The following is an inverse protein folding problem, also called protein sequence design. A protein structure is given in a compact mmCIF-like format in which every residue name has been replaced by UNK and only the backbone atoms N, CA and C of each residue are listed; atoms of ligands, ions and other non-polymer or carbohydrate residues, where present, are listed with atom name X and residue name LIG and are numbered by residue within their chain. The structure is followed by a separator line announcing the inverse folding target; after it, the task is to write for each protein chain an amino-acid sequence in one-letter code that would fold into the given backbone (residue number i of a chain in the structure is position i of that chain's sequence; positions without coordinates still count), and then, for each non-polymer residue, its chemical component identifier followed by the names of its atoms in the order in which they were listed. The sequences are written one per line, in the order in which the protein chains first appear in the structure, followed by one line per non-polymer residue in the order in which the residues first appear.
data_IF_373934792220
#
_entry.id   IF_373934792220
#
_cell.length_a   1.000
_cell.length_b   1.000
_cell.length_c   1.000
_cell.angle_alpha   90.00
_cell.angle_beta   90.00
_cell.angle_gamma   90.00
#
_symmetry.space_group_name_H-M   'P 1'
#
loop_
_entity.id
_entity.type
_entity.pdbx_description
1 polymer ?
#
# COMPACT_ATOMS: atom_id res chain seq x y z
N UNK A 1 -50.52 59.93 -5.05
CA UNK A 1 -50.76 60.56 -6.19
C UNK A 1 -49.62 60.36 -7.60
N UNK A 2 -49.94 59.94 -8.40
CA UNK A 2 -49.63 59.56 -9.70
C UNK A 2 -48.28 60.86 -10.12
N UNK A 3 -46.89 60.55 -10.46
CA UNK A 3 -46.62 60.58 -12.08
C UNK A 3 -45.70 60.43 -11.96
N UNK A 4 -44.92 59.41 -13.54
CA UNK A 4 -43.62 59.72 -14.10
C UNK A 4 -43.71 60.60 -14.67
N UNK A 5 -41.69 60.86 -14.93
CA UNK A 5 -41.51 61.83 -15.85
C UNK A 5 -40.59 61.15 -16.02
N UNK A 6 -39.43 60.62 -17.81
CA UNK A 6 -38.99 60.52 -18.07
C UNK A 6 -37.77 61.53 -18.18
N UNK A 7 -35.97 61.89 -18.44
CA UNK A 7 -35.90 62.57 -19.24
C UNK A 7 -33.96 62.18 -19.29
N UNK A 8 -33.27 61.56 -20.38
CA UNK A 8 -32.12 61.36 -20.27
C UNK A 8 -30.76 62.81 -20.48
N UNK A 9 -29.47 62.25 -21.41
CA UNK A 9 -28.13 61.98 -20.39
C UNK A 9 -27.81 63.03 -21.23
N UNK A 10 -26.20 63.25 -20.35
CA UNK A 10 -25.16 63.94 -20.96
C UNK A 10 -23.63 63.71 -20.16
N UNK A 11 -22.94 63.25 -20.62
CA UNK A 11 -21.69 63.92 -20.27
C UNK A 11 -20.51 63.82 -19.15
N UNK A 12 -19.63 63.45 -19.06
CA UNK A 12 -18.32 63.25 -19.00
C UNK A 12 -17.43 64.43 -18.10
N UNK A 13 -16.91 64.02 -16.80
CA UNK A 13 -16.12 64.70 -16.69
C UNK A 13 -16.05 64.86 -14.80
N UNK A 14 -15.42 64.26 -14.53
CA UNK A 14 -13.65 63.90 -13.83
C UNK A 14 -13.78 64.77 -11.86
N UNK A 15 -13.67 64.03 -11.24
CA UNK A 15 -12.77 63.58 -10.06
C UNK A 15 -13.22 65.06 -8.86
N UNK A 16 -13.47 64.34 -7.77
CA UNK A 16 -12.65 64.79 -6.11
C UNK A 16 -13.12 63.94 -4.98
N UNK A 17 -12.33 63.80 -4.14
CA UNK A 17 -12.76 63.06 -2.64
C UNK A 17 -13.63 62.43 -2.23
N UNK A 18 -13.10 60.82 -1.77
CA UNK A 18 -12.47 60.67 -0.71
C UNK A 18 -13.53 61.01 0.39
N UNK A 19 -14.29 59.78 0.79
CA UNK A 19 -14.08 59.47 1.92
C UNK A 19 -15.61 58.64 2.23
N UNK A 20 -15.26 57.14 3.00
CA UNK A 20 -16.31 56.10 3.60
C UNK A 20 -17.49 55.85 3.08
N UNK A 21 -17.70 54.81 3.17
CA UNK A 21 -18.26 53.57 3.68
C UNK A 21 -18.36 52.22 2.69
N UNK A 22 -17.65 50.93 3.01
CA UNK A 22 -17.59 49.82 3.13
C UNK A 22 -18.28 49.36 2.23
N UNK A 23 -18.38 48.38 1.01
CA UNK A 23 -18.67 46.85 1.38
C UNK A 23 -17.53 45.87 0.56
N UNK A 24 -16.72 44.62 1.13
CA UNK A 24 -15.08 44.63 0.42
C UNK A 24 -15.90 43.57 -0.60
N UNK A 25 -15.08 43.23 -1.57
CA UNK A 25 -15.27 42.16 -2.58
C UNK A 25 -16.06 40.92 -2.00
N UNK A 26 -16.75 40.64 -3.13
CA UNK A 26 -17.15 38.89 -2.95
C UNK A 26 -15.93 37.49 -2.70
N UNK A 27 -15.74 37.91 -1.20
CA UNK A 27 -15.03 36.75 -0.63
C UNK A 27 -15.38 36.26 0.51
N UNK A 28 -16.86 35.35 0.54
CA UNK A 28 -16.91 34.71 1.41
C UNK A 28 -18.61 34.01 0.71
N UNK A 29 -18.02 32.70 0.04
CA UNK A 29 -18.38 31.52 0.52
C UNK A 29 -18.07 30.95 1.38
N UNK A 30 -18.79 30.85 2.62
CA UNK A 30 -18.26 30.36 3.80
C UNK A 30 -19.10 28.25 3.49
N UNK A 31 -17.97 27.69 3.46
CA UNK A 31 -17.74 26.02 3.89
C UNK A 31 -18.21 25.39 2.05
N UNK A 32 -17.32 24.98 1.81
CA UNK A 32 -17.05 23.87 1.30
C UNK A 32 -16.63 23.23 2.55
N UNK A 33 -17.56 22.91 3.05
CA UNK A 33 -17.36 21.97 4.53
C UNK A 33 -16.93 20.43 4.31
N UNK A 34 -15.72 20.24 5.16
CA UNK A 34 -15.12 19.31 4.95
C UNK A 34 -15.85 17.69 4.73
N UNK A 35 -17.28 17.71 4.71
CA UNK A 35 -18.24 17.07 4.57
C UNK A 35 -18.01 16.62 2.60
N UNK A 36 -17.87 17.50 1.95
CA UNK A 36 -17.67 17.36 0.38
C UNK A 36 -16.27 16.14 0.50
N UNK A 37 -15.24 17.04 1.23
CA UNK A 37 -14.21 16.06 0.93
C UNK A 37 -14.01 14.94 1.45
N UNK A 38 -14.42 14.56 2.88
CA UNK A 38 -15.31 13.09 3.36
C UNK A 38 -15.88 12.37 2.47
N UNK A 39 -16.76 13.21 1.55
CA UNK A 39 -17.64 12.02 0.82
C UNK A 39 -16.95 12.17 -0.78
N UNK A 40 -15.94 12.51 -0.80
CA UNK A 40 -14.77 12.18 -2.00
C UNK A 40 -14.19 11.31 -1.42
N UNK A 41 -13.11 11.28 -0.19
CA UNK A 41 -13.19 9.62 0.48
C UNK A 41 -13.87 8.68 0.39
N UNK A 42 -14.97 8.75 0.58
CA UNK A 42 -15.97 7.76 0.80
C UNK A 42 -16.36 7.21 -0.74
N UNK A 43 -15.89 7.98 -1.78
CA UNK A 43 -15.91 7.93 -3.03
C UNK A 43 -15.17 7.55 -3.96
N UNK A 44 -13.96 7.40 -3.36
CA UNK A 44 -12.90 6.64 -4.02
C UNK A 44 -13.29 5.54 -4.63
N UNK A 45 -13.57 5.24 -6.38
CA UNK A 45 -14.04 4.46 -6.72
C UNK A 45 -13.89 3.16 -6.10
N UNK A 46 -14.24 2.16 -6.01
CA UNK A 46 -14.01 0.88 -4.89
C UNK A 46 -13.45 0.13 -6.44
N UNK A 47 -11.84 0.45 -6.77
CA UNK A 47 -11.64 -0.58 -7.20
C UNK A 47 -10.74 -1.65 -6.40
N UNK A 48 -11.84 -2.13 -5.72
CA UNK A 48 -11.47 -3.64 -4.67
C UNK A 48 -10.65 -4.25 -5.71
N UNK A 49 -9.52 -4.95 -5.28
CA UNK A 49 -8.76 -6.14 -5.69
C UNK A 49 -8.76 -6.92 -5.29
N UNK A 50 -8.76 -7.83 -6.22
CA UNK A 50 -9.36 -9.58 -6.51
C UNK A 50 -8.75 -9.93 -4.56
N UNK A 51 -7.40 -9.61 -4.05
CA UNK A 51 -6.97 -9.34 -2.96
C UNK A 51 -7.23 -8.50 -1.85
N UNK A 52 -7.97 -7.55 -1.89
CA UNK A 52 -8.90 -7.23 -1.09
C UNK A 52 -10.17 -7.81 -0.34
N UNK A 53 -10.73 -8.63 -1.07
CA UNK A 53 -11.97 -9.60 -1.70
C UNK A 53 -11.38 -11.01 -0.57
N UNK A 54 -10.34 -11.28 -1.19
CA UNK A 54 -9.45 -12.68 -0.45
C UNK A 54 -8.32 -12.70 -0.14
N UNK A 55 -8.27 -11.96 1.34
CA UNK A 55 -6.81 -12.10 1.52
C UNK A 55 -6.36 -13.11 2.18
N UNK A 56 -4.95 -13.20 1.24
CA UNK A 56 -4.16 -15.05 1.43
C UNK A 56 -3.86 -14.98 2.85
N UNK A 57 -3.65 -15.59 3.66
CA UNK A 57 -2.57 -16.39 4.64
C UNK A 57 -0.54 -15.95 4.40
N UNK A 58 -0.66 -16.16 2.68
CA UNK A 58 0.75 -16.83 2.41
C UNK A 58 0.88 -15.10 1.44
N UNK A 59 2.14 -14.37 1.59
CA UNK A 59 2.56 -13.52 1.11
C UNK A 59 3.26 -13.74 -0.50
N UNK A 60 2.13 -12.70 -0.99
CA UNK A 60 2.45 -12.53 -2.75
C UNK A 60 2.98 -11.66 -3.08
N UNK A 61 3.67 -11.48 -4.08
CA UNK A 61 4.74 -10.35 -4.89
C UNK A 61 4.06 -9.08 -4.75
N UNK A 62 2.85 -8.86 -5.58
CA UNK A 62 1.53 -7.90 -4.94
C UNK A 62 1.66 -7.05 -3.37
N UNK A 63 2.12 -8.14 -2.19
CA UNK A 63 1.80 -7.58 -0.95
C UNK A 63 3.50 -6.61 -0.71
N UNK A 64 4.11 -6.77 -1.63
CA UNK A 64 5.40 -6.57 -1.04
C UNK A 64 5.61 -4.55 -1.67
N UNK A 65 4.66 -4.76 -2.70
CA UNK A 65 4.69 -3.46 -3.68
C UNK A 65 5.66 -2.70 -3.89
N UNK A 66 6.13 -4.03 -4.78
CA UNK A 66 7.37 -3.66 -5.74
C UNK A 66 9.17 -3.62 -4.45
N UNK A 67 9.09 -3.33 -3.59
CA UNK A 67 9.72 -2.62 -2.77
C UNK A 67 10.39 -4.10 -1.57
N UNK A 68 11.79 -4.66 -1.51
CA UNK A 68 12.25 -5.56 -0.15
C UNK A 68 11.93 -5.33 0.80
N UNK A 69 11.56 -6.61 1.75
CA UNK A 69 11.05 -6.50 3.22
C UNK A 69 11.89 -7.21 3.96
N UNK A 70 12.60 -6.87 4.81
CA UNK A 70 13.40 -7.24 5.83
C UNK A 70 12.82 -7.89 7.08
N UNK A 71 12.99 -9.29 6.95
CA UNK A 71 12.16 -9.88 8.37
C UNK A 71 12.65 -10.70 9.04
N UNK A 72 12.51 -11.01 10.39
CA UNK A 72 13.42 -12.51 11.42
C UNK A 72 12.28 -13.15 11.09
N UNK A 73 12.70 -14.66 11.00
CA UNK A 73 12.23 -15.72 10.82
C UNK A 73 11.71 -16.12 12.32
N UNK A 74 9.96 -16.30 12.44
CA UNK A 74 9.84 -16.80 13.56
C UNK A 74 9.55 -17.83 13.77
N UNK A 75 8.71 -18.75 13.19
CA UNK A 75 8.61 -20.38 13.39
C UNK A 75 9.28 -20.59 11.55
N UNK A 76 9.42 -22.06 11.59
CA UNK A 76 9.70 -22.58 10.29
C UNK A 76 8.50 -24.33 10.20
N UNK A 77 7.62 -24.74 9.61
CA UNK A 77 6.33 -25.42 10.03
C UNK A 77 6.09 -25.93 9.18
N UNK A 78 5.40 -27.35 8.63
CA UNK A 78 5.06 -27.59 7.32
C UNK A 78 3.44 -27.89 7.63
N UNK A 79 3.16 -27.25 6.59
CA UNK A 79 1.62 -27.02 6.44
C UNK A 79 1.04 -27.96 5.09
N UNK A 80 -0.29 -28.40 5.56
CA UNK A 80 -1.05 -29.41 4.21
C UNK A 80 -0.91 -28.32 3.16
N UNK A 81 -1.05 -27.91 2.05
CA UNK A 81 -1.65 -26.77 1.25
C UNK A 81 -2.48 -27.73 -0.04
N UNK A 82 -3.24 -27.29 -0.44
CA UNK A 82 -4.44 -27.48 -1.89
C UNK A 82 -3.36 -26.94 -2.95
N UNK A 83 -2.53 -27.98 -3.50
CA UNK A 83 -2.30 -27.51 -5.02
C UNK A 83 -3.65 -27.19 -5.91
N UNK A 84 -2.71 -27.06 -7.12
CA UNK A 84 -3.69 -26.65 -8.07
C UNK A 84 -4.46 -27.43 -8.53
N UNK A 85 -4.30 -28.86 -8.50
CA UNK A 85 -5.45 -29.97 -8.65
C UNK A 85 -5.75 -30.52 -8.11
N UNK A 86 -5.77 -29.25 -6.84
CA UNK A 86 -6.94 -30.10 -5.12
C UNK A 86 -6.49 -31.11 -4.17
N UNK A 87 -5.58 -31.53 -4.59
CA UNK A 87 -4.66 -32.13 -3.68
C UNK A 87 -3.97 -32.00 -2.36
N UNK A 88 -3.69 -31.96 -1.59
CA UNK A 88 -2.87 -31.86 -0.34
C UNK A 88 -1.45 -31.96 -1.05
N UNK A 89 -0.54 -31.19 -0.82
CA UNK A 89 0.95 -31.43 -0.94
C UNK A 89 1.31 -30.36 0.43
N UNK A 90 2.21 -31.35 1.59
CA UNK A 90 2.88 -31.01 2.18
C UNK A 90 3.91 -29.57 1.78
N UNK A 91 3.93 -28.84 2.51
CA UNK A 91 5.19 -27.33 1.78
C UNK A 91 5.11 -26.77 3.70
N UNK A 92 6.62 -26.65 3.60
CA UNK A 92 7.31 -25.78 4.32
C UNK A 92 6.93 -24.18 4.27
N UNK A 93 6.66 -23.66 5.33
CA UNK A 93 5.93 -22.33 5.67
C UNK A 93 6.66 -21.79 6.55
N UNK A 94 7.06 -20.62 6.11
CA UNK A 94 7.97 -19.63 7.37
C UNK A 94 7.75 -18.56 7.90
N UNK A 95 7.14 -18.59 9.15
CA UNK A 95 6.35 -17.42 9.99
C UNK A 95 7.26 -16.35 10.62
N UNK A 96 7.17 -15.04 9.98
CA UNK A 96 7.85 -14.50 10.39
C UNK A 96 7.48 -12.99 11.67
N UNK A 97 8.28 -12.60 12.72
CA UNK A 97 8.35 -11.61 13.70
C UNK A 97 7.54 -10.65 13.01
N UNK A 98 6.27 -10.15 14.01
CA UNK A 98 5.50 -9.16 13.56
C UNK A 98 4.27 -9.34 12.04
N UNK A 99 4.63 -10.56 11.27
CA UNK A 99 3.89 -10.35 10.41
C UNK A 99 2.84 -11.26 10.64
N UNK A 100 1.67 -10.94 10.07
CA UNK A 100 1.07 -12.15 10.04
C UNK A 100 0.32 -13.33 9.22
N UNK A 101 1.70 -12.52 7.57
CA UNK A 101 1.40 -13.51 6.62
C UNK A 101 2.77 -14.50 6.62
N UNK A 102 2.29 -15.72 5.90
CA UNK A 102 3.31 -17.08 5.73
C UNK A 102 4.17 -16.80 4.85
N UNK A 103 5.44 -17.31 4.49
CA UNK A 103 6.05 -17.48 3.22
C UNK A 103 5.74 -19.05 3.13
N UNK A 104 5.09 -19.42 1.92
CA UNK A 104 5.17 -20.40 1.55
C UNK A 104 6.62 -21.10 0.40
N UNK A 105 7.34 -21.74 0.70
CA UNK A 105 8.61 -22.11 0.41
C UNK A 105 8.67 -22.94 -0.49
N UNK A 106 8.86 -22.57 -1.50
CA UNK A 106 9.33 -23.10 -2.75
C UNK A 106 11.25 -23.98 -2.73
N UNK A 107 11.24 -24.60 -3.73
CA UNK A 107 12.42 -25.07 -3.66
C UNK A 107 13.79 -24.21 -4.17
N UNK A 108 13.71 -23.38 -4.96
CA UNK A 108 14.96 -21.82 -5.00
C UNK A 108 14.73 -21.51 -3.71
N UNK A 109 13.67 -20.90 -3.26
CA UNK A 109 13.60 -20.13 -2.11
C UNK A 109 14.60 -21.27 -0.26
N UNK A 110 13.64 -22.00 -0.32
CA UNK A 110 15.02 -23.42 0.75
C UNK A 110 16.09 -23.18 0.30
N UNK A 111 16.35 -23.17 -1.07
CA UNK A 111 17.82 -23.33 -1.90
C UNK A 111 18.74 -21.92 -1.01
N UNK A 112 18.23 -20.93 -1.04
CA UNK A 112 18.26 -19.48 -1.14
C UNK A 112 18.54 -19.02 0.58
N UNK A 113 17.93 -19.92 1.10
CA UNK A 113 17.81 -19.92 2.48
C UNK A 113 18.51 -20.88 3.18
N UNK A 114 18.82 -22.09 2.76
CA UNK A 114 19.81 -23.07 3.38
C UNK A 114 21.52 -22.67 2.98
N UNK A 115 21.64 -22.18 1.66
CA UNK A 115 22.65 -21.51 0.98
C UNK A 115 23.17 -20.09 2.65
N UNK A 116 22.12 -19.36 2.89
CA UNK A 116 22.55 -18.31 4.32
C UNK A 116 22.80 -18.62 5.67
N UNK A 117 21.79 -19.83 5.91
CA UNK A 117 21.80 -20.13 7.33
C UNK A 117 21.74 -22.09 7.78
N UNK A 118 22.73 -22.63 6.27
CA UNK A 118 22.55 -24.20 6.47
C UNK A 118 21.35 -25.09 6.32
N UNK A 119 21.49 -26.08 5.96
CA UNK A 119 20.47 -27.20 5.30
C UNK A 119 19.26 -27.43 6.62
N UNK A 120 19.56 -27.12 8.07
CA UNK A 120 19.06 -27.82 9.08
C UNK A 120 18.00 -26.22 8.89
N UNK A 121 16.38 -26.68 9.02
CA UNK A 121 15.46 -25.17 9.08
C UNK A 121 15.57 -25.30 10.17
N UNK A 122 15.46 -26.73 11.87
CA UNK A 122 15.81 -25.56 12.76
C UNK A 122 16.26 -24.91 13.05
N UNK A 123 17.57 -24.55 12.46
CA UNK A 123 18.45 -23.60 12.98
C UNK A 123 18.08 -21.96 11.90
N UNK A 124 17.04 -22.13 11.46
CA UNK A 124 16.59 -20.79 10.76
C UNK A 124 15.83 -20.07 11.75
N UNK A 125 15.28 -20.56 12.51
CA UNK A 125 14.59 -19.43 13.87
C UNK A 125 15.42 -18.31 14.10
N UNK A 126 14.85 -16.88 14.42
CA UNK A 126 15.54 -16.15 14.92
C UNK A 126 16.86 -15.52 13.44
N UNK A 127 16.73 -16.52 12.52
CA UNK A 127 17.58 -15.78 11.35
C UNK A 127 16.77 -14.42 10.26
N UNK A 128 17.65 -13.65 9.88
CA UNK A 128 17.07 -12.66 9.13
C UNK A 128 17.12 -12.55 7.64
N UNK A 129 16.02 -12.87 7.28
CA UNK A 129 15.68 -12.78 5.37
C UNK A 129 15.59 -11.43 4.72
N UNK A 130 16.06 -10.97 3.66
CA UNK A 130 14.59 -10.34 3.05
C UNK A 130 13.87 -10.74 1.77
N UNK A 131 13.10 -10.94 2.12
CA UNK A 131 11.62 -10.84 0.72
C UNK A 131 11.43 -9.71 -0.46
N UNK A 132 11.57 -10.32 -1.48
CA UNK A 132 11.68 -9.15 -3.03
C UNK A 132 10.56 -9.41 -3.79
N UNK A 133 9.90 -8.89 -4.40
CA UNK A 133 9.21 -9.37 -5.62
C UNK A 133 9.57 -9.47 -6.99
N UNK A 134 9.87 -10.57 -7.48
CA UNK A 134 10.47 -10.75 -9.05
C UNK A 134 9.29 -11.87 -9.61
N UNK A 135 9.88 -12.05 -11.23
CA UNK A 135 8.83 -12.96 -11.91
C UNK A 135 9.84 -14.07 -12.38
N UNK A 136 8.96 -15.24 -12.38
CA UNK A 136 9.13 -16.57 -12.85
C UNK A 136 8.66 -16.68 -13.99
N UNK A 137 9.29 -17.85 -14.93
CA UNK A 137 8.37 -18.09 -16.10
C UNK A 137 8.06 -19.74 -15.45
N UNK A 138 7.05 -19.64 -15.98
CA UNK A 138 6.25 -21.02 -15.39
C UNK A 138 5.08 -21.82 -16.35
N UNK A 139 5.37 -22.59 -17.52
CA UNK A 139 4.32 -23.20 -18.27
C UNK A 139 4.34 -22.01 -19.55
N UNK A 140 5.65 -21.47 -19.84
CA UNK A 140 5.34 -20.33 -20.80
C UNK A 140 4.85 -18.81 -20.76
N UNK A 141 4.35 -18.82 -19.55
CA UNK A 141 3.94 -17.46 -19.03
C UNK A 141 5.04 -17.07 -18.12
N UNK A 142 4.73 -15.77 -17.69
CA UNK A 142 5.21 -15.09 -16.38
C UNK A 142 4.03 -14.55 -15.22
N UNK A 143 5.01 -15.64 -14.27
CA UNK A 143 3.84 -14.87 -12.96
C UNK A 143 5.06 -14.51 -11.94
N UNK A 144 4.31 -13.29 -11.47
CA UNK A 144 5.18 -12.38 -9.97
C UNK A 144 5.40 -13.74 -9.09
N UNK A 145 6.19 -13.61 -8.36
CA UNK A 145 6.65 -14.66 -6.91
C UNK A 145 7.45 -13.73 -6.48
N UNK A 146 7.35 -14.39 -5.19
CA UNK A 146 8.38 -13.96 -3.87
C UNK A 146 9.40 -14.88 -3.96
N UNK A 147 10.60 -13.79 -3.62
CA UNK A 147 12.08 -14.73 -3.54
C UNK A 147 13.01 -14.34 -2.15
N UNK A 148 13.61 -14.95 -2.14
CA UNK A 148 14.77 -14.88 -0.93
C UNK A 148 15.99 -14.66 -0.67
N UNK A 149 16.59 -13.46 -0.31
CA UNK A 149 17.86 -13.11 -0.26
C UNK A 149 18.58 -12.94 1.67
N UNK A 150 19.91 -12.67 1.06
CA UNK A 150 20.59 -12.52 3.19
C UNK A 150 20.27 -11.01 3.08
N UNK A 151 19.51 -10.69 4.37
CA UNK A 151 19.58 -9.15 5.17
C UNK A 151 20.94 -8.24 4.84
N UNK A 152 20.86 -7.19 3.97
CA UNK A 152 21.63 -6.03 3.16
C UNK A 152 21.49 -5.48 4.47
N UNK A 153 22.45 -5.18 5.90
CA UNK A 153 23.22 -4.15 6.30
C UNK A 153 22.24 -3.72 7.69
N UNK A 154 22.15 -4.63 8.56
CA UNK A 154 22.15 -4.92 9.89
C UNK A 154 23.80 -5.38 10.70
N UNK A 155 24.36 -4.75 11.26
CA UNK A 155 25.14 -4.49 12.04
C UNK A 155 24.39 -5.60 13.22
N UNK A 156 25.23 -6.33 13.85
CA UNK A 156 24.83 -7.35 15.18
C UNK A 156 24.67 -6.86 16.34
N UNK A 157 24.13 -5.70 16.56
CA UNK A 157 23.80 -4.62 17.57
C UNK A 157 21.98 -4.90 17.74
N UNK A 158 21.76 -5.55 18.72
CA UNK A 158 20.10 -5.67 18.80
C UNK A 158 19.37 -6.47 18.64
N UNK A 159 19.40 -8.07 18.94
CA UNK A 159 18.49 -8.75 18.96
C UNK A 159 17.15 -8.97 19.76
N UNK A 160 16.40 -8.11 20.79
CA UNK A 160 15.32 -8.53 21.38
C UNK A 160 15.15 -9.76 21.27
N UNK A 161 15.58 -11.24 22.30
CA UNK A 161 14.62 -12.47 22.60
C UNK A 161 13.71 -12.01 22.56
#
# INVERSE_FOLDING_TARGET
MRSAKTIAPTSLGFVLLCEICEHPDTNHLPGVTSDLVKTLDAMKVTNMKRDDLFPSRYFKAADLGGKPLDLAIKSATIEALKNMQGANEDKLVLGFVGQKKLLVVNRTNFDAIADLHGEDTDGWTGQRITLYPDTARVGGKSVACVRVRGAEGLDDEEIPL
#
